data_IF_668381593043
#
_entry.id   IF_668381593043
#
_cell.length_a   1.000
_cell.length_b   1.000
_cell.length_c   1.000
_cell.angle_alpha   90.00
_cell.angle_beta   90.00
_cell.angle_gamma   90.00
#
_symmetry.space_group_name_H-M   'P 1'
#
loop_
_entity.id
_entity.type
_entity.pdbx_description
1 polymer ?
#
# COMPACT_ATOMS: atom_id res chain seq x y z
N UNK A 1 -3.24 20.13 16.49
CA UNK A 1 -3.72 18.62 17.05
C UNK A 1 -3.67 17.69 15.99
N UNK A 2 -3.17 16.79 15.91
CA UNK A 2 -3.12 15.93 14.25
C UNK A 2 -4.18 15.17 14.70
N UNK A 3 -4.72 14.76 13.19
CA UNK A 3 -5.54 14.14 13.10
C UNK A 3 -5.27 12.71 13.04
N UNK A 4 -5.91 11.45 13.36
CA UNK A 4 -5.72 10.03 13.23
C UNK A 4 -4.83 9.72 11.97
N UNK A 5 -5.49 10.13 11.08
CA UNK A 5 -4.85 9.84 9.68
C UNK A 5 -3.42 10.21 9.45
N UNK A 6 -3.42 11.53 9.65
CA UNK A 6 -2.05 12.61 9.76
C UNK A 6 -0.67 10.97 10.90
N UNK A 7 -1.14 10.68 11.64
CA UNK A 7 -0.44 9.89 12.70
C UNK A 7 -0.54 8.86 11.90
N UNK A 8 -1.52 7.79 11.48
CA UNK A 8 -1.26 6.55 10.82
C UNK A 8 -0.31 6.81 9.07
N UNK A 9 -0.54 8.16 8.39
CA UNK A 9 0.49 8.40 7.37
C UNK A 9 2.11 8.54 8.48
N UNK A 10 2.20 8.99 9.34
CA UNK A 10 3.82 9.47 9.45
C UNK A 10 4.14 7.87 10.30
N UNK A 11 3.71 7.09 10.51
CA UNK A 11 4.16 6.01 11.24
C UNK A 11 4.45 5.11 9.79
N UNK A 12 3.81 4.79 8.93
CA UNK A 12 3.90 4.55 7.53
C UNK A 12 5.38 5.33 7.15
N UNK A 13 5.44 6.29 6.85
CA UNK A 13 6.27 7.15 6.20
C UNK A 13 7.64 6.99 6.99
N UNK A 14 7.67 6.99 8.41
CA UNK A 14 9.23 6.57 9.13
C UNK A 14 9.61 5.40 8.84
N UNK A 15 8.18 4.44 8.93
CA UNK A 15 8.67 2.79 8.54
C UNK A 15 9.34 2.66 7.04
N UNK A 16 8.90 3.28 5.94
CA UNK A 16 9.32 3.26 4.85
C UNK A 16 10.32 3.70 4.46
N UNK A 17 10.80 4.87 5.72
CA UNK A 17 12.35 5.16 5.87
C UNK A 17 13.25 4.00 5.86
N UNK A 18 12.98 3.46 7.09
CA UNK A 18 13.64 2.66 7.84
C UNK A 18 13.78 1.16 6.69
N UNK A 19 12.65 0.66 6.44
CA UNK A 19 12.45 -0.22 5.42
C UNK A 19 13.77 -0.15 4.47
N UNK A 20 13.51 0.91 3.82
CA UNK A 20 14.24 1.44 2.87
C UNK A 20 15.82 1.73 3.01
N UNK A 21 16.43 1.92 4.07
CA UNK A 21 17.41 2.15 3.97
C UNK A 21 17.90 0.54 4.73
N UNK A 22 17.31 -0.22 5.88
CA UNK A 22 17.75 -1.62 6.02
C UNK A 22 16.80 -2.13 6.48
N UNK A 23 16.12 -3.37 5.57
CA UNK A 23 15.07 -3.74 6.35
C UNK A 23 15.22 -4.75 7.85
N UNK A 24 16.76 -4.90 8.12
CA UNK A 24 16.49 -5.57 8.81
C UNK A 24 16.39 -5.03 10.66
N UNK A 25 16.68 -3.65 10.34
CA UNK A 25 16.41 -2.70 11.18
C UNK A 25 15.25 -2.06 11.04
N UNK A 26 14.13 -2.74 10.31
CA UNK A 26 12.25 -2.01 10.37
C UNK A 26 12.18 -3.14 11.74
N UNK A 27 11.26 -2.39 12.57
CA UNK A 27 10.41 -3.28 13.65
C UNK A 27 9.52 -1.95 14.28
N UNK A 28 8.08 -2.85 14.47
CA UNK A 28 7.43 -1.17 15.47
C UNK A 28 7.88 -0.88 16.14
N UNK A 29 9.33 -1.02 17.10
CA UNK A 29 9.56 -0.51 18.14
C UNK A 29 10.99 0.34 17.65
N UNK A 30 11.46 0.61 16.44
CA UNK A 30 12.03 1.48 15.82
C UNK A 30 11.67 2.63 15.26
N UNK A 31 9.94 2.15 14.59
CA UNK A 31 8.97 3.21 14.47
C UNK A 31 9.00 4.41 15.59
N UNK A 32 7.81 3.47 16.11
CA UNK A 32 7.76 4.05 17.65
C UNK A 32 8.67 5.18 18.08
N UNK A 33 10.25 4.84 18.23
CA UNK A 33 11.30 5.12 19.06
C UNK A 33 11.62 6.51 17.91
N UNK A 34 11.38 6.46 16.74
CA UNK A 34 11.75 7.53 15.94
C UNK A 34 10.74 8.62 16.02
N UNK A 35 9.78 8.56 16.22
CA UNK A 35 8.27 9.34 16.52
C UNK A 35 8.22 9.43 17.75
N UNK A 36 8.73 8.96 18.64
CA UNK A 36 8.77 9.27 19.84
C UNK A 36 7.19 8.92 20.33
N UNK A 37 6.61 7.60 20.22
CA UNK A 37 5.29 7.15 20.25
C UNK A 37 5.29 5.92 21.50
N UNK A 38 4.32 5.60 22.13
CA UNK A 38 4.85 3.99 22.60
C UNK A 38 4.65 2.91 21.94
N UNK A 39 4.35 1.91 21.67
CA UNK A 39 4.29 1.04 20.58
C UNK A 39 2.97 0.63 20.59
N UNK A 40 2.23 0.49 21.62
CA UNK A 40 0.60 0.78 21.85
C UNK A 40 -0.22 1.58 21.03
N UNK A 41 0.53 2.83 20.68
CA UNK A 41 0.20 3.81 19.18
C UNK A 41 0.57 3.35 18.43
N UNK A 42 1.41 2.72 17.96
CA UNK A 42 1.15 2.28 16.57
C UNK A 42 0.31 1.18 17.01
N UNK A 43 0.35 0.40 17.13
CA UNK A 43 -0.73 -0.86 17.46
C UNK A 43 -2.26 -0.95 17.24
N UNK A 44 -2.14 0.50 17.39
CA UNK A 44 -3.81 0.85 17.18
C UNK A 44 -4.12 1.33 15.73
N UNK A 45 -3.24 1.75 14.97
CA UNK A 45 -3.23 1.97 13.70
C UNK A 45 -2.68 0.45 12.93
N UNK A 46 -2.33 -0.04 13.05
CA UNK A 46 -1.95 -1.30 12.57
C UNK A 46 -1.33 -2.21 13.11
N UNK A 47 -1.84 -3.33 13.35
CA UNK A 47 -1.93 -4.20 14.06
C UNK A 47 -0.44 -5.31 13.72
N UNK A 48 0.57 -5.33 13.05
CA UNK A 48 1.91 -5.84 12.75
C UNK A 48 2.40 -4.85 12.18
N UNK A 49 3.87 -5.41 12.35
CA UNK A 49 4.87 -4.24 11.03
C UNK A 49 4.26 -4.62 9.62
N UNK A 50 4.08 -5.96 9.32
CA UNK A 50 3.98 -6.73 8.16
C UNK A 50 2.63 -5.40 7.38
N UNK A 51 2.20 -4.98 8.38
CA UNK A 51 0.71 -4.37 8.16
C UNK A 51 0.87 -2.98 7.79
N UNK A 52 1.99 -2.40 8.76
CA UNK A 52 2.42 -1.19 7.81
C UNK A 52 3.21 -0.98 6.49
N UNK A 53 4.00 -2.42 6.27
CA UNK A 53 4.50 -2.13 4.81
C UNK A 53 3.29 -2.28 3.67
N UNK A 54 2.14 -3.59 3.98
CA UNK A 54 1.42 -3.79 2.98
C UNK A 54 0.43 -2.01 2.55
N UNK A 55 0.70 -1.64 4.01
CA UNK A 55 0.16 -0.19 3.60
C UNK A 55 0.37 0.26 2.36
N UNK A 56 1.88 0.61 1.91
CA UNK A 56 1.63 0.80 0.84
C UNK A 56 1.02 0.63 -0.71
N UNK A 57 0.97 -1.08 -0.50
CA UNK A 57 -0.06 -0.90 -1.60
C UNK A 57 -1.04 -0.63 -1.68
N UNK A 58 -1.93 -0.41 -0.31
CA UNK A 58 -3.02 -0.53 -0.23
C UNK A 58 -3.19 1.19 -1.05
N UNK A 59 -2.12 1.82 -0.56
CA UNK A 59 -2.37 3.27 -0.80
C UNK A 59 -2.45 3.61 -2.83
N UNK A 60 -1.17 3.02 -2.55
CA UNK A 60 -1.16 2.47 -4.42
C UNK A 60 -3.16 1.86 -5.00
N UNK A 61 -3.08 1.09 -4.53
CA UNK A 61 -4.43 0.71 -4.94
C UNK A 61 -5.87 1.55 -4.71
N UNK A 62 -5.93 2.56 -3.61
CA UNK A 62 -6.55 3.66 -3.43
C UNK A 62 -6.35 4.79 -4.76
N UNK A 63 -5.10 4.99 -4.76
CA UNK A 63 -4.41 6.33 -5.87
C UNK A 63 -5.48 5.64 -7.39
N UNK A 64 -4.96 4.12 -7.78
CA UNK A 64 -5.77 3.89 -9.17
C UNK A 64 -7.21 4.07 -8.99
N UNK A 65 -7.92 3.41 -7.68
CA UNK A 65 -9.59 4.32 -8.15
C UNK A 65 -9.87 5.29 -8.05
N UNK A 66 -9.03 6.23 -7.38
CA UNK A 66 -9.16 7.75 -7.67
C UNK A 66 -8.95 8.14 -8.77
N UNK A 67 -8.43 7.72 -9.77
CA UNK A 67 -8.04 7.99 -10.75
C UNK A 67 -8.72 7.38 -11.95
N UNK A 68 -9.32 6.45 -11.99
CA UNK A 68 -10.41 5.69 -12.70
C UNK A 68 -11.45 6.33 -12.14
N UNK A 69 -11.78 6.79 -11.02
CA UNK A 69 -13.39 7.87 -10.90
C UNK A 69 -13.00 9.50 -11.62
N UNK A 70 -11.99 9.78 -12.08
CA UNK A 70 -11.42 11.04 -12.44
C UNK A 70 -11.83 10.87 -13.76
N UNK A 71 -11.70 9.85 -14.74
CA UNK A 71 -11.22 9.38 -15.87
C UNK A 71 -13.21 9.48 -16.39
N UNK A 72 -13.31 10.69 -17.56
CA UNK A 72 -14.79 10.61 -17.78
C UNK A 72 -15.24 9.62 -18.77
N UNK A 73 -14.69 8.97 -19.31
CA UNK A 73 -14.90 7.79 -20.64
C UNK A 73 -14.75 6.43 -19.98
N UNK A 74 -14.00 6.54 -18.52
CA UNK A 74 -13.77 5.33 -18.13
C UNK A 74 -14.96 3.84 -18.33
N UNK A 75 -15.72 4.22 -18.01
CA UNK A 75 -17.30 3.82 -18.70
C UNK A 75 -16.98 2.66 -20.02
N UNK A 76 -17.00 3.82 -21.29
CA UNK A 76 -16.56 3.30 -22.25
C UNK A 76 -15.48 2.42 -22.77
N UNK A 77 -14.49 2.42 -22.07
CA UNK A 77 -13.13 1.45 -22.21
C UNK A 77 -13.38 0.32 -22.29
N UNK A 78 -12.77 -0.05 -23.33
CA UNK A 78 -12.67 -1.58 -23.52
C UNK A 78 -12.43 -2.78 -22.41
N UNK A 79 -12.32 -3.80 -22.38
CA UNK A 79 -11.78 -4.60 -21.81
C UNK A 79 -10.19 -4.58 -21.30
N UNK A 80 -9.69 -4.45 -22.70
CA UNK A 80 -8.32 -4.12 -22.58
C UNK A 80 -7.97 -3.03 -21.99
N UNK A 81 -8.56 -1.88 -22.34
CA UNK A 81 -8.06 -0.98 -22.44
C UNK A 81 -8.06 -0.60 -20.15
N UNK A 82 -9.44 -1.30 -19.86
CA UNK A 82 -9.32 -1.40 -18.48
C UNK A 82 -8.38 -2.13 -17.58
N UNK A 83 -7.74 -3.11 -18.22
CA UNK A 83 -6.92 -3.87 -17.82
C UNK A 83 -5.60 -3.27 -17.92
N UNK A 84 -5.25 -2.75 -19.07
CA UNK A 84 -4.02 -1.70 -19.22
C UNK A 84 -4.12 -0.63 -18.37
N UNK A 85 -5.25 -0.01 -17.96
CA UNK A 85 -4.86 1.06 -16.84
C UNK A 85 -4.62 0.43 -15.78
N UNK A 86 -5.40 -0.45 -15.42
CA UNK A 86 -4.85 -0.82 -13.91
C UNK A 86 -3.23 -1.78 -13.41
N UNK A 87 -2.79 -2.07 -14.58
CA UNK A 87 -1.81 -2.80 -14.69
C UNK A 87 -0.25 -1.32 -14.68
N UNK A 88 -0.82 -0.14 -15.97
CA UNK A 88 0.10 0.76 -15.78
C UNK A 88 0.05 1.52 -14.90
N UNK A 89 -0.59 1.62 -14.27
CA UNK A 89 -1.04 2.77 -13.33
C UNK A 89 -0.60 2.40 -11.84
N UNK A 90 -0.47 0.80 -11.49
CA UNK A 90 0.06 -0.12 -10.51
C UNK A 90 1.68 0.08 -10.75
N UNK A 91 2.13 -0.38 -11.93
CA UNK A 91 3.57 -0.05 -12.12
C UNK A 91 4.09 1.34 -12.04
N UNK A 92 3.68 2.59 -12.64
CA UNK A 92 3.91 3.62 -12.35
C UNK A 92 4.01 4.26 -10.55
N UNK A 93 3.13 3.50 -10.23
CA UNK A 93 2.81 4.05 -8.47
C UNK A 93 4.20 3.02 -8.13
N UNK A 94 4.52 1.90 -8.58
CA UNK A 94 5.61 1.08 -8.12
C UNK A 94 6.55 1.65 -8.18
N UNK A 95 6.80 2.13 -9.53
CA UNK A 95 8.53 2.50 -9.90
C UNK A 95 8.95 3.79 -8.57
N UNK A 96 7.70 4.58 -8.03
CA UNK A 96 8.00 5.64 -7.15
C UNK A 96 8.74 5.07 -5.83
N UNK A 97 8.61 4.08 -5.41
CA UNK A 97 9.47 3.27 -4.81
C UNK A 97 10.07 1.95 -4.80
N UNK A 98 10.88 2.11 -6.05
CA UNK A 98 11.12 0.77 -6.83
C UNK A 98 12.28 -0.21 -5.63
N UNK A 99 12.57 0.36 -4.80
CA UNK A 99 13.28 0.04 -4.06
C UNK A 99 12.51 -0.95 -2.87
N UNK A 100 11.91 0.30 -2.21
CA UNK A 100 10.98 -0.68 -1.22
C UNK A 100 9.94 -1.73 -2.26
N UNK A 101 9.74 -2.11 -3.14
CA UNK A 101 8.80 -3.05 -3.98
C UNK A 101 9.53 -3.93 -3.79
N UNK A 102 10.64 -4.01 -4.98
CA UNK A 102 11.60 -5.13 -5.25
C UNK A 102 11.83 -5.87 -3.78
N UNK A 103 12.23 -4.88 -2.36
CA UNK A 103 12.26 -5.99 -0.87
C UNK A 103 11.49 -6.59 -0.49
N UNK A 104 9.86 -6.01 -0.53
CA UNK A 104 8.72 -6.10 0.50
C UNK A 104 7.96 -7.21 -0.46
N UNK A 105 7.60 -7.04 -2.22
CA UNK A 105 6.70 -7.49 -3.17
C UNK A 105 6.18 -9.05 -2.63
N UNK A 106 8.01 -10.06 -2.78
CA UNK A 106 7.37 -11.29 -2.70
C UNK A 106 7.01 -11.94 -1.32
N UNK A 107 7.15 -11.30 -0.36
CA UNK A 107 6.91 -11.90 1.33
C UNK A 107 5.27 -10.92 1.41
N UNK A 108 5.04 -9.50 1.02
CA UNK A 108 3.83 -8.65 1.51
C UNK A 108 2.55 -9.01 0.52
N UNK A 109 2.86 -9.32 -0.99
CA UNK A 109 2.07 -9.95 -2.00
C UNK A 109 1.95 -11.09 -2.39
N UNK A 110 3.54 -11.67 -2.73
CA UNK A 110 3.39 -12.85 -3.88
C UNK A 110 3.35 -14.16 -2.52
N UNK A 111 3.63 -14.21 -1.18
CA UNK A 111 3.37 -14.67 -0.22
C UNK A 111 1.78 -15.06 0.12
N UNK A 112 0.80 -14.80 -0.49
CA UNK A 112 -0.22 -14.68 -0.18
C UNK A 112 -0.36 -15.50 1.25
N UNK A 113 -1.84 -14.07 2.01
CA UNK A 113 -2.21 -14.26 3.36
C UNK A 113 -3.76 -14.26 2.55
N UNK A 114 -4.91 -15.15 3.19
CA UNK A 114 -6.02 -14.77 2.87
C UNK A 114 -6.53 -13.50 3.36
N UNK A 115 -5.68 -13.01 4.35
CA UNK A 115 -6.05 -11.53 5.03
C UNK A 115 -5.79 -10.49 4.51
N UNK A 116 -4.87 -10.47 3.33
CA UNK A 116 -4.12 -8.95 2.76
C UNK A 116 -5.27 -8.15 2.07
N UNK A 117 -5.70 -7.55 2.33
CA UNK A 117 -6.59 -6.44 2.19
C UNK A 117 -6.51 -5.94 0.35
N UNK A 118 -5.16 -5.66 0.38
CA UNK A 118 -4.12 -5.54 -0.87
C UNK A 118 -5.25 -6.33 -2.37
N UNK A 119 -4.59 -7.84 -1.96
CA UNK A 119 -4.92 -8.57 -2.71
C UNK A 119 -6.72 -8.67 -2.98
N UNK A 120 -6.91 -8.76 -1.73
CA UNK A 120 -8.74 -9.01 -2.40
C UNK A 120 -9.40 -7.94 -2.82
N UNK A 121 -8.99 -6.92 -2.57
CA UNK A 121 -9.33 -5.44 -3.47
C UNK A 121 -9.05 -5.37 -4.88
N UNK A 122 -8.01 -5.98 -5.07
CA UNK A 122 -7.13 -6.41 -6.59
C UNK A 122 -7.98 -7.40 -7.25
N UNK A 123 -8.24 -8.06 -6.43
CA UNK A 123 -9.39 -9.32 -6.85
C UNK A 123 -10.55 -9.21 -7.33
N UNK A 124 -11.38 -8.25 -7.09
CA UNK A 124 -12.58 -8.11 -6.49
C UNK A 124 -12.01 -6.23 -8.04
N UNK A 125 -11.25 -5.94 -8.02
CA UNK A 125 -11.37 -4.72 -9.64
C UNK A 125 -11.18 -6.03 -10.53
N UNK A 126 -10.16 -6.73 -10.25
CA UNK A 126 -10.38 -7.50 -11.84
C UNK A 126 -11.72 -8.28 -12.04
N UNK A 127 -12.47 -8.66 -11.17
CA UNK A 127 -13.99 -8.89 -11.33
C UNK A 127 -14.70 -8.26 -11.86
N UNK A 128 -14.71 -7.34 -11.71
CA UNK A 128 -15.69 -6.11 -11.93
C UNK A 128 -15.00 -5.77 -13.26
N UNK A 129 -14.45 -5.69 -13.65
CA UNK A 129 -13.65 -5.42 -14.89
C UNK A 129 -13.63 -6.28 -16.07
N UNK A 130 -13.73 -7.86 -15.23
CA UNK A 130 -14.24 -8.76 -16.29
C UNK A 130 -15.59 -9.52 -16.53
N UNK A 131 -16.49 -8.59 -15.81
CA UNK A 131 -17.56 -8.50 -15.81
C UNK A 131 -18.65 -7.31 -16.51
#
# INVERSE_FOLDING_TARGET
MKDKKDIKLNIFETALEIYSENPTKFSVRAVAKELNLKREEVYTHFPSKNAILRYFYQLCFEEYIKQTVEISEYSNYSLEEKLGHLVYTHIELFQNEKEFVERSFNEIIYKANPNNVFQKSLEEQVEKILN
#
